data_IF_890395872642
#
_entry.id   IF_890395872642
#
_cell.length_a   1.000
_cell.length_b   1.000
_cell.length_c   1.000
_cell.angle_alpha   90.00
_cell.angle_beta   90.00
_cell.angle_gamma   90.00
#
_symmetry.space_group_name_H-M   'P 1'
#
loop_
_entity.id
_entity.type
_entity.pdbx_description
1 polymer ?
#
# COMPACT_ATOMS: atom_id res chain seq x y z
N UNK A 1 -10.79 -8.09 -1.13
CA UNK A 1 -8.96 -8.74 -0.81
C UNK A 1 -9.79 -8.82 0.92
N UNK A 2 -8.70 -9.67 1.39
CA UNK A 2 -8.92 -9.76 3.01
C UNK A 2 -8.54 -8.47 3.91
N UNK A 3 -9.37 -8.14 4.94
CA UNK A 3 -8.82 -7.53 5.83
C UNK A 3 -9.21 -7.53 7.09
N UNK A 4 -7.93 -7.09 8.10
CA UNK A 4 -8.23 -6.67 9.51
C UNK A 4 -7.90 -5.55 9.96
N UNK A 5 -8.61 -5.24 11.05
CA UNK A 5 -8.39 -3.64 11.78
C UNK A 5 -8.28 -3.57 13.05
N UNK A 6 -7.50 -3.31 13.83
CA UNK A 6 -6.99 -3.36 14.93
C UNK A 6 -6.74 -2.04 15.62
N UNK A 7 -7.74 -1.91 17.16
CA UNK A 7 -7.29 -0.61 17.67
C UNK A 7 -6.79 -1.57 19.02
N UNK A 8 -5.52 -0.18 19.25
CA UNK A 8 -4.59 -1.33 20.04
C UNK A 8 -4.77 -0.41 21.44
N UNK A 9 -5.33 -0.67 22.41
CA UNK A 9 -5.68 0.18 23.78
C UNK A 9 -4.30 -0.55 24.65
N UNK A 10 -4.35 0.52 25.86
CA UNK A 10 -3.41 0.21 26.55
C UNK A 10 -4.20 -0.49 28.10
N UNK A 11 -4.31 -1.61 28.85
CA UNK A 11 -4.85 -2.55 29.48
C UNK A 11 -5.79 -1.79 30.65
N UNK A 12 -4.75 -0.98 31.47
CA UNK A 12 -4.67 -0.43 32.61
C UNK A 12 -5.31 1.21 32.31
N UNK A 13 -5.48 2.01 31.37
CA UNK A 13 -6.05 3.70 31.17
C UNK A 13 -7.21 3.13 30.24
N UNK A 14 -7.46 2.03 29.73
CA UNK A 14 -7.94 2.28 28.28
C UNK A 14 -7.78 2.71 26.88
N UNK A 15 -6.63 3.16 26.79
CA UNK A 15 -6.63 4.52 26.08
C UNK A 15 -5.71 4.08 24.82
N UNK A 16 -6.55 4.59 23.37
CA UNK A 16 -6.09 3.86 22.46
C UNK A 16 -4.59 4.31 22.03
N UNK A 17 -3.45 3.56 21.69
CA UNK A 17 -1.63 3.65 21.86
C UNK A 17 -2.16 3.86 20.00
N UNK A 18 -2.43 3.33 19.46
CA UNK A 18 -2.53 2.78 17.99
C UNK A 18 -3.74 2.33 17.16
N UNK A 19 -3.40 2.25 15.98
CA UNK A 19 -4.52 1.39 14.76
C UNK A 19 -3.47 0.58 14.06
N UNK A 20 -4.03 -0.38 13.60
CA UNK A 20 -3.06 -1.44 12.34
C UNK A 20 -4.55 -1.64 12.04
N UNK A 21 -4.01 -1.83 10.38
CA UNK A 21 -4.89 -2.11 9.18
C UNK A 21 -4.05 -3.53 8.52
N UNK A 22 -4.31 -4.18 8.45
CA UNK A 22 -3.78 -5.75 7.15
C UNK A 22 -4.92 -6.18 6.24
N UNK A 23 -4.27 -6.57 5.18
CA UNK A 23 -5.03 -6.89 3.78
C UNK A 23 -4.29 -7.79 3.18
N UNK A 24 -4.82 -8.20 1.97
CA UNK A 24 -3.93 -9.23 0.98
C UNK A 24 -2.64 -8.02 0.77
N UNK A 25 -1.65 -8.70 0.41
CA UNK A 25 -0.47 -7.73 -0.18
C UNK A 25 -0.81 -7.92 -1.82
N UNK A 26 0.53 -6.87 -2.26
CA UNK A 26 0.99 -6.58 -3.40
C UNK A 26 0.80 -7.95 -4.40
N UNK A 27 0.50 -8.21 -4.97
CA UNK A 27 0.68 -9.24 -5.99
C UNK A 27 1.63 -9.33 -6.26
N UNK A 28 2.45 -8.78 -6.51
CA UNK A 28 3.57 -8.58 -7.37
C UNK A 28 4.83 -7.70 -6.78
N UNK A 29 5.81 -7.99 -6.17
CA UNK A 29 6.72 -7.34 -4.70
C UNK A 29 8.20 -7.73 -5.38
N UNK A 30 8.59 -6.74 -5.67
CA UNK A 30 10.23 -7.10 -6.43
C UNK A 30 10.87 -7.62 -4.90
N UNK A 31 11.24 -7.02 -3.79
CA UNK A 31 12.29 -7.46 -2.79
C UNK A 31 11.78 -8.73 -2.65
N UNK A 32 10.32 -9.49 -2.38
CA UNK A 32 9.99 -10.60 -2.05
C UNK A 32 10.16 -11.55 -3.30
N UNK A 33 10.05 -10.99 -4.33
CA UNK A 33 10.57 -12.26 -5.50
C UNK A 33 11.92 -12.41 -5.91
N UNK A 34 12.96 -11.10 -5.29
CA UNK A 34 14.39 -11.59 -5.19
C UNK A 34 14.45 -12.22 -3.92
N UNK A 35 13.77 -12.06 -2.79
CA UNK A 35 14.22 -13.06 -1.47
C UNK A 35 13.87 -14.31 -1.52
N UNK A 36 12.66 -14.91 -2.45
CA UNK A 36 12.28 -16.67 -2.60
C UNK A 36 13.31 -16.97 -3.93
N UNK A 37 13.85 -15.99 -4.65
CA UNK A 37 14.31 -16.41 -5.51
C UNK A 37 13.46 -16.78 -7.00
N UNK A 38 11.92 -16.61 -6.79
CA UNK A 38 11.29 -16.90 -7.66
C UNK A 38 9.75 -15.95 -7.59
N UNK A 39 9.01 -15.86 -8.56
CA UNK A 39 7.67 -15.31 -8.17
C UNK A 39 6.56 -16.25 -8.13
N UNK A 40 6.29 -15.98 -7.05
CA UNK A 40 5.17 -16.76 -6.37
C UNK A 40 3.78 -16.89 -6.37
N UNK A 41 3.05 -18.22 -7.02
CA UNK A 41 1.63 -17.84 -7.63
C UNK A 41 0.60 -17.44 -6.28
N UNK A 42 -0.06 -16.95 -7.01
CA UNK A 42 -1.11 -16.13 -6.37
C UNK A 42 -2.04 -16.88 -5.03
N UNK A 43 -2.06 -18.37 -5.46
CA UNK A 43 -2.56 -18.94 -4.16
C UNK A 43 -2.27 -18.86 -3.00
N UNK A 44 -0.61 -18.97 -3.17
CA UNK A 44 0.28 -18.93 -1.99
C UNK A 44 0.41 -17.50 -1.58
N UNK A 45 0.61 -16.59 -2.12
CA UNK A 45 0.17 -14.97 -1.55
C UNK A 45 -0.86 -14.68 -0.50
N UNK A 46 -1.79 -15.55 -1.68
CA UNK A 46 -3.37 -15.30 -0.54
C UNK A 46 -3.57 -16.42 0.19
N UNK A 47 -2.81 -17.29 0.59
CA UNK A 47 -2.51 -18.33 2.01
C UNK A 47 -1.96 -17.72 2.78
N UNK A 48 -0.61 -17.81 2.34
CA UNK A 48 0.37 -17.67 3.68
C UNK A 48 0.67 -16.12 3.78
N UNK A 49 0.64 -15.02 3.64
CA UNK A 49 1.07 -13.87 3.56
C UNK A 49 0.35 -12.64 3.59
N UNK A 50 0.29 -11.74 4.59
CA UNK A 50 -0.54 -10.78 5.15
C UNK A 50 0.67 -9.64 5.11
N UNK A 51 -0.04 -8.15 4.35
CA UNK A 51 0.45 -7.38 4.95
C UNK A 51 0.45 -6.28 5.51
N UNK A 52 0.83 -5.67 6.18
CA UNK A 52 0.24 -3.91 7.49
C UNK A 52 0.62 -2.70 6.44
N UNK A 53 -0.78 -2.25 6.15
CA UNK A 53 -0.80 -1.25 5.38
C UNK A 53 -0.70 -0.42 6.43
N UNK A 54 -1.10 -0.27 7.16
CA UNK A 54 -1.48 0.94 8.13
C UNK A 54 -0.81 0.76 9.71
N UNK A 55 0.29 1.04 10.38
CA UNK A 55 0.96 1.13 11.46
C UNK A 55 0.97 1.91 11.89
N UNK A 56 -0.17 3.10 12.59
CA UNK A 56 -0.44 4.08 12.92
C UNK A 56 -0.18 4.24 14.32
N UNK A 57 0.72 5.13 15.19
CA UNK A 57 0.35 5.36 16.78
C UNK A 57 -0.44 6.36 16.66
N UNK A 58 -1.34 6.29 17.87
CA UNK A 58 -1.98 7.91 18.01
C UNK A 58 -1.63 8.39 19.21
N UNK A 59 -1.61 10.16 18.53
CA UNK A 59 -1.12 11.03 19.71
C UNK A 59 -1.84 11.05 20.89
N UNK A 60 -1.77 11.58 22.21
CA UNK A 60 -0.22 12.02 22.41
C UNK A 60 0.41 10.04 22.77
N UNK A 61 -0.03 9.44 23.20
CA UNK A 61 0.41 8.60 24.08
C UNK A 61 1.16 7.41 23.06
N UNK A 62 0.63 6.88 22.02
CA UNK A 62 1.37 5.78 20.79
C UNK A 62 2.82 6.64 20.72
N UNK A 63 2.30 7.83 20.00
CA UNK A 63 3.49 8.53 19.20
C UNK A 63 4.51 8.70 20.28
N UNK A 64 4.58 9.26 21.32
CA UNK A 64 5.50 9.59 22.22
C UNK A 64 5.96 8.81 23.31
N UNK A 65 5.74 7.75 23.54
CA UNK A 65 6.34 6.78 24.44
C UNK A 65 6.43 5.44 23.54
N UNK A 66 5.84 4.95 22.99
CA UNK A 66 6.31 3.23 22.32
C UNK A 66 5.94 3.43 20.61
N UNK A 67 5.85 4.92 19.90
CA UNK A 67 6.01 5.04 18.74
C UNK A 67 5.21 3.49 18.00
N UNK A 68 5.47 3.56 16.32
CA UNK A 68 4.78 2.82 15.50
C UNK A 68 6.02 1.39 15.84
N UNK A 69 6.81 1.09 16.31
CA UNK A 69 8.05 0.26 16.71
C UNK A 69 6.93 -0.67 17.32
N UNK A 70 6.14 -0.45 18.46
CA UNK A 70 5.73 -1.45 19.57
C UNK A 70 4.73 -2.04 18.52
N UNK A 71 3.63 -0.99 17.62
CA UNK A 71 2.07 -1.73 17.00
C UNK A 71 3.13 -2.61 15.55
N UNK A 72 4.40 -2.08 15.27
CA UNK A 72 5.15 -3.28 14.22
C UNK A 72 5.09 -5.03 14.91
N UNK A 73 5.97 -4.52 15.97
CA UNK A 73 6.12 -5.67 16.76
C UNK A 73 4.33 -6.50 17.64
N UNK A 74 3.61 -5.83 17.43
CA UNK A 74 1.99 -6.45 18.07
C UNK A 74 1.67 -6.90 16.21
N UNK A 75 1.93 -6.39 15.42
CA UNK A 75 1.68 -6.37 13.98
C UNK A 75 2.49 -7.86 13.53
N UNK A 76 3.56 -8.59 13.71
CA UNK A 76 4.36 -9.63 13.33
C UNK A 76 4.57 -10.13 14.77
N UNK A 77 3.00 -10.13 15.56
CA UNK A 77 2.90 -11.85 16.47
C UNK A 77 1.88 -12.42 16.11
N UNK A 78 2.23 -13.59 17.07
CA UNK A 78 1.22 -15.07 17.05
C UNK A 78 -0.09 -14.75 16.60
N UNK A 79 -0.56 -13.84 17.48
CA UNK A 79 -2.27 -13.10 17.60
C UNK A 79 -2.63 -12.47 15.77
N UNK A 80 -1.78 -12.05 15.29
CA UNK A 80 -1.87 -11.77 13.83
C UNK A 80 -2.11 -13.31 13.40
N UNK A 81 -1.39 -13.75 13.78
CA UNK A 81 -1.95 -15.26 13.06
C UNK A 81 -2.84 -15.93 13.17
N UNK A 82 -3.37 -15.96 14.80
CA UNK A 82 -4.12 -16.68 15.13
C UNK A 82 -5.39 -15.94 14.80
N UNK A 83 -5.73 -14.50 14.31
CA UNK A 83 -7.02 -13.82 13.85
C UNK A 83 -7.09 -14.48 12.70
N UNK A 84 -6.07 -14.28 11.94
CA UNK A 84 -6.04 -14.17 10.33
C UNK A 84 -6.60 -15.30 9.79
N UNK A 85 -5.93 -16.38 10.26
CA UNK A 85 -6.34 -18.24 10.19
C UNK A 85 -7.39 -18.55 10.50
N UNK A 86 -7.86 -18.13 11.83
CA UNK A 86 -9.57 -18.22 12.16
C UNK A 86 -10.51 -17.86 11.12
N UNK A 87 -10.21 -16.28 10.70
CA UNK A 87 -11.02 -15.28 9.72
C UNK A 87 -11.23 -15.60 8.37
N UNK A 88 -10.52 -16.46 7.65
CA UNK A 88 -9.92 -16.68 6.53
C UNK A 88 -9.58 -17.86 6.12
N UNK A 89 -9.46 -18.90 6.96
CA UNK A 89 -9.16 -20.39 6.60
C UNK A 89 -8.02 -20.50 6.01
N UNK A 90 -6.78 -19.91 6.64
CA UNK A 90 -5.88 -20.07 5.53
C UNK A 90 -4.48 -20.40 6.66
N UNK A 91 -3.20 -20.63 6.11
CA UNK A 91 -2.20 -20.95 7.16
C UNK A 91 -1.21 -19.56 6.89
N UNK A 92 -0.97 -18.59 7.56
CA UNK A 92 -0.34 -17.57 7.95
C UNK A 92 1.19 -17.82 8.01
N UNK A 93 1.85 -17.69 7.48
CA UNK A 93 3.24 -17.67 7.78
C UNK A 93 4.14 -16.27 7.52
N UNK A 94 3.48 -15.26 6.69
CA UNK A 94 5.06 -14.44 6.20
C UNK A 94 4.01 -12.87 6.82
N UNK A 95 4.50 -12.13 7.77
CA UNK A 95 4.21 -10.87 7.76
C UNK A 95 4.86 -9.77 6.49
N UNK A 96 4.55 -9.18 6.06
CA UNK A 96 4.92 -8.05 5.38
C UNK A 96 4.36 -6.54 5.47
N UNK A 97 5.17 -5.90 5.59
CA UNK A 97 5.05 -4.16 5.49
C UNK A 97 6.01 -3.66 4.54
N UNK A 98 5.83 -1.81 4.43
CA UNK A 98 6.09 -1.28 3.51
C UNK A 98 6.83 0.16 4.65
N UNK A 99 7.84 0.87 4.13
CA UNK A 99 7.90 2.03 4.75
C UNK A 99 7.86 3.07 3.24
N UNK A 100 7.18 4.10 3.67
CA UNK A 100 7.12 5.28 3.14
C UNK A 100 8.44 6.07 2.91
N UNK A 101 9.45 6.00 3.57
CA UNK A 101 10.44 7.22 3.98
C UNK A 101 11.66 5.70 3.66
N UNK A 102 11.39 4.59 2.98
CA UNK A 102 12.45 3.75 2.54
C UNK A 102 14.02 4.09 3.28
N UNK A 103 14.96 4.51 2.62
CA UNK A 103 15.78 4.27 3.31
C UNK A 103 16.69 6.26 3.28
N UNK A 104 15.41 6.68 3.24
CA UNK A 104 16.52 8.17 3.16
C UNK A 104 16.74 8.74 4.68
N UNK A 105 17.30 8.25 5.57
CA UNK A 105 17.99 8.24 6.58
C UNK A 105 18.80 7.48 6.75
N UNK A 106 19.18 6.72 6.05
CA UNK A 106 20.37 5.44 5.80
C UNK A 106 19.73 4.16 6.21
N UNK A 107 19.06 3.61 6.44
CA UNK A 107 18.01 2.50 7.43
C UNK A 107 17.18 2.61 7.54
N UNK A 108 16.47 1.25 7.01
CA UNK A 108 15.17 0.95 7.11
C UNK A 108 14.54 1.33 8.49
N UNK A 109 13.30 1.56 8.47
CA UNK A 109 12.57 2.43 9.74
C UNK A 109 12.28 1.54 10.73
N UNK A 110 12.41 0.36 9.97
CA UNK A 110 12.06 -1.54 11.14
C UNK A 110 13.47 -2.00 11.17
N UNK A 111 14.52 -1.32 11.07
CA UNK A 111 16.34 -1.81 11.67
C UNK A 111 15.90 -2.43 12.81
N UNK A 112 15.58 -1.26 13.69
CA UNK A 112 15.51 -1.78 15.21
C UNK A 112 14.63 -2.97 15.63
N UNK A 113 14.22 -3.52 14.77
CA UNK A 113 13.53 -4.48 15.32
C UNK A 113 13.84 -5.97 15.09
N UNK A 114 15.03 -6.00 14.77
CA UNK A 114 15.67 -7.38 14.20
C UNK A 114 15.96 -8.24 15.64
N UNK A 115 15.62 -9.39 15.82
CA UNK A 115 15.50 -10.05 15.03
C UNK A 115 13.94 -10.73 13.84
N UNK A 116 12.94 -10.02 14.63
CA UNK A 116 11.45 -9.69 14.54
C UNK A 116 10.85 -9.66 13.09
N UNK A 117 11.66 -8.63 12.36
CA UNK A 117 11.47 -7.74 11.57
C UNK A 117 12.78 -7.01 10.99
N UNK A 118 13.19 -7.99 9.59
CA UNK A 118 14.15 -7.29 8.41
C UNK A 118 14.14 -6.75 7.15
N UNK A 119 14.64 -6.08 6.63
CA UNK A 119 14.65 -5.62 5.45
C UNK A 119 14.98 -6.08 4.51
N UNK A 120 14.23 -6.33 3.28
CA UNK A 120 14.20 -7.31 2.09
C UNK A 120 14.52 -6.96 0.89
N UNK A 121 14.84 -5.05 0.44
CA UNK A 121 15.41 -4.48 -0.37
C UNK A 121 14.00 -3.30 -0.34
N UNK A 122 14.36 -2.79 -1.51
CA UNK A 122 13.57 -1.59 -1.77
C UNK A 122 12.48 -1.69 -2.95
N UNK A 123 11.23 -1.16 -2.62
CA UNK A 123 10.22 -1.72 -3.90
C UNK A 123 10.74 -0.89 -5.50
N UNK A 124 11.53 0.29 -5.27
CA UNK A 124 11.76 1.14 -6.96
C UNK A 124 10.61 1.71 -7.38
N UNK A 125 9.44 1.33 -6.43
CA UNK A 125 8.26 2.47 -6.95
C UNK A 125 7.84 4.05 -6.35
N UNK A 126 7.65 4.52 -7.43
CA UNK A 126 7.23 5.99 -7.39
C UNK A 126 5.97 6.02 -6.54
N UNK A 127 5.97 7.22 -5.71
CA UNK A 127 4.97 7.65 -5.17
C UNK A 127 3.90 8.65 -6.27
N UNK A 128 2.59 8.06 -6.75
CA UNK A 128 1.95 8.58 -7.34
C UNK A 128 0.77 9.71 -6.40
N UNK A 129 0.75 10.87 -6.15
CA UNK A 129 -0.11 11.59 -5.75
C UNK A 129 -1.19 11.18 -6.16
N UNK A 130 -2.72 11.34 -5.58
CA UNK A 130 -4.34 11.31 -5.92
C UNK A 130 -4.42 12.78 -5.99
N UNK A 131 -4.64 13.07 -7.30
CA UNK A 131 -5.62 14.35 -7.83
C UNK A 131 -6.73 14.48 -6.45
N UNK A 132 -6.98 15.68 -6.20
CA UNK A 132 -8.12 16.02 -5.86
C UNK A 132 -9.03 15.61 -6.30
N UNK A 133 -10.13 15.00 -5.27
CA UNK A 133 -11.45 14.92 -5.83
C UNK A 133 -11.92 15.48 -6.86
N UNK A 134 -12.21 16.74 -7.02
CA UNK A 134 -12.63 17.96 -7.63
C UNK A 134 -12.38 17.68 -9.54
N UNK A 135 -10.92 17.81 -9.34
CA UNK A 135 -10.19 17.69 -10.79
C UNK A 135 -10.14 16.30 -11.41
N UNK A 136 -10.15 15.41 -10.37
CA UNK A 136 -10.06 13.61 -10.54
C UNK A 136 -11.73 13.67 -11.44
N UNK A 137 -12.74 14.37 -10.91
CA UNK A 137 -13.87 14.11 -11.52
C UNK A 137 -14.21 14.97 -12.82
N UNK A 138 -13.50 15.87 -12.67
CA UNK A 138 -13.78 16.72 -13.96
C UNK A 138 -12.97 16.44 -15.07
N UNK A 139 -11.56 15.62 -14.70
CA UNK A 139 -11.26 14.54 -15.86
C UNK A 139 -11.40 13.24 -16.16
N UNK A 140 -12.08 12.59 -14.98
CA UNK A 140 -12.55 11.41 -15.53
C UNK A 140 -13.90 11.77 -16.54
N UNK A 141 -14.75 12.71 -16.26
CA UNK A 141 -15.82 12.91 -16.97
C UNK A 141 -15.91 13.37 -18.80
N UNK A 142 -14.36 14.34 -18.60
CA UNK A 142 -14.17 14.67 -19.92
C UNK A 142 -13.66 13.63 -20.61
N UNK A 143 -12.70 12.66 -20.11
CA UNK A 143 -12.16 11.34 -20.46
C UNK A 143 -13.31 10.55 -20.98
N UNK A 144 -14.12 10.56 -20.41
CA UNK A 144 -15.38 9.69 -20.87
C UNK A 144 -16.51 10.48 -22.18
N UNK A 145 -16.14 11.61 -22.55
CA UNK A 145 -16.60 11.80 -22.79
C UNK A 145 -16.55 12.48 -24.39
N UNK A 146 -15.18 12.60 -24.17
CA UNK A 146 -14.27 13.54 -25.45
C UNK A 146 -12.90 12.24 -25.89
N UNK A 147 -12.57 11.60 -24.82
CA UNK A 147 -11.25 11.59 -25.52
C UNK A 147 -11.27 9.66 -26.08
N UNK A 148 -11.77 8.94 -25.45
CA UNK A 148 -12.14 7.76 -25.97
C UNK A 148 -12.63 7.26 -26.92
N UNK A 149 -13.50 7.82 -28.49
CA UNK A 149 -13.98 7.53 -29.01
C UNK A 149 -15.48 6.84 -28.96
N UNK A 150 -15.79 7.15 -27.87
CA UNK A 150 -16.97 7.71 -27.22
C UNK A 150 -16.85 5.66 -26.04
N UNK A 151 -16.03 5.10 -26.08
CA UNK A 151 -15.58 4.01 -25.38
C UNK A 151 -15.05 4.51 -23.53
N UNK A 152 -16.07 3.76 -22.79
CA UNK A 152 -15.14 4.14 -21.67
C UNK A 152 -14.10 3.96 -21.11
N UNK A 153 -13.84 4.95 -20.45
CA UNK A 153 -11.89 4.73 -19.66
C UNK A 153 -12.21 3.05 -19.15
N UNK A 154 -13.45 3.12 -18.44
CA UNK A 154 -13.40 1.65 -17.64
C UNK A 154 -14.73 0.46 -18.08
N UNK A 155 -14.52 -0.08 -18.31
CA UNK A 155 -15.78 -1.04 -18.54
C UNK A 155 -17.33 -1.37 -17.89
N UNK A 156 -18.19 -1.17 -17.87
CA UNK A 156 -19.30 -0.95 -16.99
C UNK A 156 -19.56 -2.14 -15.58
N UNK A 157 -18.99 -2.94 -16.04
CA UNK A 157 -18.84 -4.43 -15.29
C UNK A 157 -17.55 -4.51 -14.16
N UNK A 158 -16.91 -3.10 -14.08
CA UNK A 158 -15.81 -3.27 -13.52
C UNK A 158 -15.61 -2.25 -12.52
N UNK A 159 -15.20 -2.76 -11.26
CA UNK A 159 -15.16 -1.39 -10.41
C UNK A 159 -13.51 -1.21 -10.52
N UNK A 160 -12.57 0.22 -10.60
CA UNK A 160 -11.67 0.49 -10.39
C UNK A 160 -11.21 1.47 -9.54
N UNK A 161 -10.67 1.24 -8.67
CA UNK A 161 -9.92 2.46 -7.41
C UNK A 161 -9.86 2.76 -8.65
N UNK A 162 -9.34 4.48 -8.02
CA UNK A 162 -9.13 5.81 -8.55
C UNK A 162 -8.17 6.29 -8.55
N UNK A 163 -6.77 5.08 -8.28
CA UNK A 163 -5.06 5.23 -8.42
C UNK A 163 -5.26 4.96 -10.13
N UNK A 164 -5.85 3.84 -9.88
CA UNK A 164 -6.00 2.73 -11.56
C UNK A 164 -6.44 3.86 -12.82
N UNK A 165 -7.86 4.21 -12.56
CA UNK A 165 -8.40 5.12 -13.55
C UNK A 165 -6.73 6.66 -13.96
N UNK A 166 -6.89 7.10 -12.79
CA UNK A 166 -5.84 8.15 -12.99
C UNK A 166 -4.51 8.05 -13.45
N UNK A 167 -4.43 6.85 -13.21
CA UNK A 167 -2.98 6.15 -13.71
C UNK A 167 -3.36 5.96 -15.88
N UNK A 168 -4.54 5.74 -16.02
CA UNK A 168 -4.92 5.38 -17.31
C UNK A 168 -5.15 6.43 -17.86
N UNK A 169 -5.55 7.50 -17.23
CA UNK A 169 -5.72 9.08 -17.85
C UNK A 169 -4.35 9.66 -17.95
N UNK A 170 -3.37 9.45 -16.86
CA UNK A 170 -2.21 9.82 -16.94
C UNK A 170 -1.60 9.74 -18.52
N UNK A 171 -1.38 8.10 -18.69
CA UNK A 171 -1.04 6.79 -19.70
C UNK A 171 -1.29 7.92 -20.99
N UNK A 172 -2.75 7.31 -21.03
CA UNK A 172 -3.33 8.26 -22.41
C UNK A 172 -2.81 9.68 -22.82
N UNK A 173 -2.20 10.79 -21.40
CA UNK A 173 -2.28 12.31 -21.71
C UNK A 173 -0.46 12.08 -23.00
N UNK A 174 0.05 11.46 -21.83
CA UNK A 174 1.26 10.72 -22.14
C UNK A 174 1.54 10.63 -23.60
N UNK A 175 0.98 9.60 -23.96
CA UNK A 175 0.71 8.60 -25.10
C UNK A 175 0.31 9.35 -26.12
N UNK A 176 -0.77 11.31 -25.93
CA UNK A 176 -1.08 11.86 -27.09
C UNK A 176 -0.27 13.28 -27.56
N UNK A 177 0.66 13.35 -26.33
CA UNK A 177 2.00 13.89 -26.80
C UNK A 177 3.15 13.77 -27.41
N UNK A 178 2.83 14.10 -28.82
CA UNK A 178 4.19 13.94 -29.97
C UNK A 178 5.50 14.72 -29.70
N UNK A 179 5.08 16.54 -28.91
CA UNK A 179 6.09 17.39 -28.45
C UNK A 179 7.08 17.01 -27.16
N UNK A 180 8.02 16.33 -27.16
CA UNK A 180 9.04 16.12 -25.95
C UNK A 180 9.29 17.80 -25.20
N UNK A 181 8.87 18.74 -25.31
CA UNK A 181 8.81 19.84 -24.45
C UNK A 181 7.47 19.95 -23.65
N UNK A 182 6.46 19.47 -24.28
CA UNK A 182 5.17 19.46 -23.79
C UNK A 182 5.11 17.99 -22.60
N UNK A 183 5.31 17.04 -23.08
CA UNK A 183 5.77 16.01 -22.40
C UNK A 183 6.63 16.07 -21.32
N UNK A 184 7.73 17.38 -20.74
CA UNK A 184 8.76 17.05 -19.77
C UNK A 184 8.18 18.12 -19.30
N UNK A 185 7.29 19.42 -19.49
CA UNK A 185 6.41 20.16 -18.70
C UNK A 185 5.37 19.12 -17.99
N UNK A 186 4.49 18.39 -18.77
CA UNK A 186 3.23 17.68 -18.29
C UNK A 186 4.00 16.87 -16.88
N UNK A 187 5.24 16.02 -17.28
CA UNK A 187 5.55 15.20 -16.01
C UNK A 187 6.25 16.13 -14.92
N UNK A 188 6.48 17.31 -15.27
CA UNK A 188 7.21 17.99 -14.02
C UNK A 188 5.94 18.68 -12.99
N UNK A 189 4.51 18.88 -13.97
CA UNK A 189 3.29 19.15 -13.27
C UNK A 189 2.59 17.99 -12.53
N UNK A 190 3.11 16.87 -12.98
CA UNK A 190 2.48 15.16 -11.80
C UNK A 190 3.21 14.98 -10.99
N UNK A 191 5.01 15.24 -11.25
CA UNK A 191 5.57 14.98 -9.88
C UNK A 191 5.21 15.97 -8.70
#
# INVERSE_FOLDING_TARGET
GRTLKWIVTETTTDKVIGVVRFGSPTINSKPRNDYFKEILPLSTINREFVMGFNIVPVQPFGYNYLGGKLLALLASSNELKRQFDKKYNIDLKYFETTSLYGTTKGVSMYDGLKPYVRHIGDTESNFLPLFHDEYFREMFWWFNNNANNGERLISADKSSKKLKIQTKMISIIKNSLSDKNKLDEFNKCIE
#
